data_IF_112522883732
#
_entry.id   IF_112522883732
#
_cell.length_a   1.000
_cell.length_b   1.000
_cell.length_c   1.000
_cell.angle_alpha   90.00
_cell.angle_beta   90.00
_cell.angle_gamma   90.00
#
_symmetry.space_group_name_H-M   'P 1'
#
loop_
_entity.id
_entity.type
_entity.pdbx_description
1 polymer ?
#
# COMPACT_ATOMS: atom_id res chain seq x y z
N UNK A 1 0.97 8.85 0.40
CA UNK A 1 0.28 9.35 -0.34
C UNK A 1 1.12 10.83 -0.81
N UNK A 2 1.31 11.80 0.03
CA UNK A 2 2.31 12.96 -0.39
C UNK A 2 3.20 12.51 -0.82
N UNK A 3 4.21 11.58 -0.38
CA UNK A 3 5.45 11.37 -1.01
C UNK A 3 5.53 10.66 -2.60
N UNK A 4 3.68 9.85 -3.18
CA UNK A 4 3.79 10.12 -4.20
C UNK A 4 3.24 11.01 -5.15
N UNK A 5 3.07 11.61 -4.84
CA UNK A 5 2.72 13.30 -5.25
C UNK A 5 3.69 13.88 -5.91
N UNK A 6 4.88 13.97 -5.06
CA UNK A 6 5.98 14.60 -5.26
C UNK A 6 6.95 13.60 -6.15
N UNK A 7 6.42 12.54 -6.25
CA UNK A 7 7.61 11.60 -7.22
C UNK A 7 6.49 11.23 -8.79
N UNK A 8 5.27 11.97 -8.50
CA UNK A 8 4.31 11.96 -9.92
C UNK A 8 4.81 13.57 -10.69
N UNK A 9 4.44 13.84 -9.51
CA UNK A 9 5.19 15.65 -9.83
C UNK A 9 6.98 15.53 -10.87
N UNK A 10 7.68 14.93 -9.95
CA UNK A 10 8.98 14.46 -10.82
C UNK A 10 8.95 14.06 -12.09
N UNK A 11 8.66 12.95 -11.79
CA UNK A 11 7.93 12.12 -13.45
C UNK A 11 7.64 13.04 -14.60
N UNK A 12 6.23 13.59 -13.92
CA UNK A 12 5.98 14.49 -15.14
C UNK A 12 6.30 15.41 -15.55
N UNK A 13 7.14 16.36 -14.76
CA UNK A 13 8.39 17.17 -15.43
C UNK A 13 8.93 16.55 -16.78
N UNK A 14 9.40 15.49 -17.08
CA UNK A 14 9.91 15.36 -18.49
C UNK A 14 9.05 15.72 -19.40
N UNK A 15 9.83 15.88 -20.31
CA UNK A 15 8.90 16.63 -21.71
C UNK A 15 7.88 15.45 -22.62
N UNK A 16 8.90 14.23 -22.44
CA UNK A 16 8.58 13.16 -23.01
C UNK A 16 7.35 12.44 -21.92
N UNK A 17 7.19 12.82 -21.31
CA UNK A 17 5.53 11.65 -20.71
C UNK A 17 4.40 12.73 -20.67
N UNK A 18 3.57 12.08 -21.22
CA UNK A 18 2.26 12.17 -21.34
C UNK A 18 1.29 12.61 -19.90
N UNK A 19 1.16 11.18 -18.68
CA UNK A 19 0.63 11.16 -17.82
C UNK A 19 1.65 10.30 -17.00
N UNK A 20 1.29 10.83 -15.50
CA UNK A 20 1.40 9.62 -14.90
C UNK A 20 0.45 9.47 -13.67
N UNK A 21 0.14 8.34 -13.14
CA UNK A 21 -0.73 7.75 -12.20
C UNK A 21 -0.53 6.86 -11.53
N UNK A 22 -0.97 6.58 -10.56
CA UNK A 22 -0.45 5.86 -9.59
C UNK A 22 -1.35 5.16 -8.46
N UNK A 23 -1.42 3.65 -8.65
CA UNK A 23 -1.98 2.85 -8.02
C UNK A 23 -1.35 2.54 -6.38
N UNK A 24 -1.99 2.98 -5.25
CA UNK A 24 -1.48 2.58 -3.84
C UNK A 24 -2.14 1.67 -3.16
N UNK A 25 -1.25 0.27 -2.64
CA UNK A 25 -1.73 -0.28 -2.10
C UNK A 25 -3.23 -1.39 -2.66
N UNK A 26 -3.86 -2.21 -1.47
CA UNK A 26 -5.07 -2.93 -1.93
C UNK A 26 -6.12 -2.44 -2.18
N UNK A 27 -6.95 -2.71 -3.22
CA UNK A 27 -8.41 -2.29 -3.44
C UNK A 27 -9.20 -3.13 -2.50
N UNK A 28 -10.31 -2.63 -2.42
CA UNK A 28 -11.13 -3.69 -1.37
C UNK A 28 -11.83 -5.15 -2.29
N UNK A 29 -11.46 -4.87 -3.55
CA UNK A 29 -12.09 -6.39 -4.17
C UNK A 29 -10.04 -6.21 -4.68
N UNK A 30 -9.76 -7.12 -4.27
CA UNK A 30 -8.34 -7.60 -4.13
C UNK A 30 -7.91 -8.62 -5.83
N UNK A 31 -7.76 -8.11 -6.45
CA UNK A 31 -7.20 -9.10 -7.98
C UNK A 31 -5.66 -9.36 -7.73
N UNK A 32 -5.04 -7.77 -7.07
CA UNK A 32 -3.88 -7.96 -7.44
C UNK A 32 -3.21 -7.34 -5.92
N UNK A 33 -3.22 -8.41 -4.91
CA UNK A 33 -2.67 -7.31 -3.24
C UNK A 33 -1.55 -7.49 -3.24
N UNK A 34 -1.97 -6.16 -3.08
CA UNK A 34 -0.31 -4.98 -2.89
C UNK A 34 -0.19 -4.55 -1.11
N UNK A 35 0.99 -4.65 -0.73
CA UNK A 35 0.91 -3.79 0.29
C UNK A 35 0.69 -2.83 0.50
N UNK A 36 0.60 -1.99 1.47
CA UNK A 36 -0.04 -0.38 1.23
C UNK A 36 1.48 0.13 1.49
N UNK A 37 2.70 -0.80 1.43
CA UNK A 37 3.92 0.27 1.54
C UNK A 37 4.49 0.03 0.07
N UNK A 38 3.78 -0.37 -0.58
CA UNK A 38 3.67 -0.69 -2.16
C UNK A 38 3.57 0.12 -3.20
N UNK A 39 3.58 0.82 -4.13
CA UNK A 39 2.61 1.58 -4.99
C UNK A 39 3.11 1.39 -6.61
N UNK A 40 2.63 0.99 -7.45
CA UNK A 40 2.81 0.95 -9.03
C UNK A 40 2.19 2.42 -9.67
N UNK A 41 3.82 2.77 -10.06
CA UNK A 41 3.17 4.28 -10.64
C UNK A 41 3.27 3.78 -12.29
N UNK A 42 2.24 4.36 -13.33
CA UNK A 42 2.05 3.77 -14.32
C UNK A 42 2.58 5.42 -15.30
N UNK A 43 3.66 5.48 -16.19
CA UNK A 43 4.22 6.07 -17.39
C UNK A 43 3.82 6.45 -18.40
N UNK A 44 3.21 6.71 -19.02
CA UNK A 44 2.31 6.86 -20.39
C UNK A 44 3.70 8.00 -21.04
N UNK A 45 4.19 7.87 -21.74
CA UNK A 45 4.82 8.16 -22.93
C UNK A 45 4.35 8.78 -23.67
N UNK A 46 4.61 9.92 -24.23
CA UNK A 46 3.71 10.48 -25.89
C UNK A 46 4.20 9.73 -27.01
N UNK A 47 3.54 10.08 -27.75
CA UNK A 47 4.28 9.52 -29.10
C UNK A 47 5.69 9.69 -28.95
N UNK A 48 6.58 8.86 -30.20
CA UNK A 48 8.35 9.40 -30.42
C UNK A 48 8.61 10.87 -30.97
N UNK A 49 7.41 11.12 -32.00
CA UNK A 49 7.06 12.24 -32.49
C UNK A 49 7.14 13.36 -32.13
N UNK A 50 6.37 13.46 -30.92
CA UNK A 50 6.23 14.57 -30.14
C UNK A 50 7.00 14.85 -28.72
N UNK A 51 8.53 14.12 -28.88
CA UNK A 51 9.47 13.61 -28.24
C UNK A 51 10.44 15.20 -28.71
N UNK A 52 11.02 15.79 -27.63
CA UNK A 52 12.37 16.63 -28.12
C UNK A 52 13.58 16.19 -29.00
N UNK A 53 13.62 15.25 -28.48
CA UNK A 53 14.76 14.33 -29.78
C UNK A 53 14.18 13.27 -29.14
N UNK A 54 13.64 12.86 -30.81
CA UNK A 54 12.97 11.52 -31.36
C UNK A 54 14.17 10.09 -31.31
N UNK A 55 14.83 10.52 -31.10
CA UNK A 55 16.34 9.56 -31.33
C UNK A 55 16.21 9.12 -30.00
N UNK A 56 15.90 9.64 -28.28
CA UNK A 56 16.83 9.33 -27.46
C UNK A 56 16.46 8.16 -26.73
N UNK A 57 17.61 7.77 -26.43
CA UNK A 57 16.80 5.87 -26.15
C UNK A 57 16.08 5.79 -25.36
N UNK A 58 15.06 4.81 -24.97
CA UNK A 58 14.00 4.37 -23.97
C UNK A 58 14.77 4.46 -22.75
N UNK A 59 15.84 3.40 -23.25
CA UNK A 59 17.02 3.19 -21.07
C UNK A 59 17.71 4.29 -20.83
N UNK A 60 17.97 5.28 -21.80
CA UNK A 60 18.82 6.66 -21.50
C UNK A 60 18.12 7.30 -20.66
N UNK A 61 16.57 6.94 -21.22
CA UNK A 61 15.10 8.47 -20.64
C UNK A 61 14.61 7.41 -19.37
N UNK A 62 14.70 6.42 -19.29
CA UNK A 62 14.87 5.61 -17.93
C UNK A 62 15.85 6.49 -16.90
N UNK A 63 17.23 5.82 -17.02
CA UNK A 63 18.26 6.00 -16.62
C UNK A 63 18.51 8.00 -15.99
N UNK A 64 17.91 8.67 -16.71
CA UNK A 64 17.15 9.80 -16.38
C UNK A 64 16.54 10.14 -15.21
N UNK A 65 15.06 10.14 -15.56
CA UNK A 65 13.89 9.48 -14.80
C UNK A 65 14.36 8.96 -13.15
N UNK A 66 15.36 6.95 -13.30
CA UNK A 66 16.03 6.88 -11.80
C UNK A 66 16.61 7.77 -11.01
N UNK A 67 17.44 8.75 -11.84
CA UNK A 67 18.60 10.00 -11.32
C UNK A 67 17.57 10.87 -10.68
N UNK A 68 16.41 10.99 -11.23
CA UNK A 68 15.56 11.81 -10.66
C UNK A 68 14.79 11.89 -9.72
N UNK A 69 14.36 10.79 -9.64
CA UNK A 69 13.30 10.04 -8.61
C UNK A 69 14.21 9.66 -7.44
N UNK A 70 15.20 9.46 -7.79
CA UNK A 70 16.16 8.68 -6.52
C UNK A 70 16.42 10.10 -5.70
N UNK A 71 16.55 11.02 -6.06
CA UNK A 71 16.45 12.52 -4.99
C UNK A 71 15.48 12.85 -4.38
N UNK A 72 14.20 12.01 -4.21
CA UNK A 72 13.07 12.02 -3.23
C UNK A 72 13.21 11.12 -2.69
N UNK A 73 13.78 11.70 -1.55
CA UNK A 73 14.27 10.44 -0.10
C UNK A 73 12.86 9.37 0.10
N UNK A 74 13.18 7.92 0.51
CA UNK A 74 12.30 7.48 1.47
C UNK A 74 11.75 6.07 0.48
N UNK A 75 11.81 6.22 -0.11
CA UNK A 75 11.37 5.26 -1.51
C UNK A 75 12.35 4.42 -1.91
N UNK A 76 12.45 2.79 -2.38
CA UNK A 76 13.58 2.24 -3.12
C UNK A 76 12.54 2.06 -5.08
N UNK A 77 13.37 2.63 -5.52
CA UNK A 77 12.69 2.61 -7.07
C UNK A 77 12.74 1.35 -8.29
N UNK A 78 11.84 0.79 -8.52
CA UNK A 78 12.49 -0.55 -9.99
C UNK A 78 11.47 0.21 -10.95
N UNK A 79 12.52 0.36 -12.47
CA UNK A 79 11.48 0.55 -13.80
C UNK A 79 11.48 -0.41 -14.14
N UNK A 80 10.13 -0.98 -14.49
CA UNK A 80 9.88 -2.11 -15.23
C UNK A 80 8.94 -1.61 -16.32
N UNK A 81 8.76 -2.93 -17.02
CA UNK A 81 7.73 -2.70 -18.08
C UNK A 81 6.29 -3.45 -17.64
N UNK A 82 5.21 -2.98 -18.18
CA UNK A 82 4.00 -3.77 -17.48
C UNK A 82 4.17 -5.27 -17.88
N UNK A 83 4.11 -5.71 -19.56
CA UNK A 83 3.83 -6.78 -19.70
C UNK A 83 5.08 -7.78 -19.34
N UNK A 84 6.62 -7.33 -18.95
CA UNK A 84 7.56 -8.29 -18.32
C UNK A 84 7.69 -8.53 -16.94
N UNK A 85 7.05 -7.53 -16.46
CA UNK A 85 6.91 -7.44 -14.96
C UNK A 85 6.02 -8.74 -14.57
N UNK A 86 4.57 -8.83 -15.35
CA UNK A 86 3.70 -9.67 -15.19
C UNK A 86 4.27 -11.39 -15.90
N UNK A 87 4.49 -11.36 -16.86
CA UNK A 87 5.63 -12.45 -17.92
C UNK A 87 6.45 -13.14 -16.37
N UNK A 88 7.18 -12.52 -15.49
CA UNK A 88 8.23 -12.50 -14.40
C UNK A 88 7.18 -13.05 -13.28
N UNK A 89 6.29 -12.97 -12.88
CA UNK A 89 5.18 -13.35 -11.86
C UNK A 89 4.71 -14.36 -12.07
N UNK A 90 3.86 -14.70 -13.62
CA UNK A 90 3.59 -15.62 -13.78
C UNK A 90 4.57 -17.08 -14.00
N UNK A 91 5.90 -17.11 -14.24
CA UNK A 91 6.64 -17.92 -14.54
C UNK A 91 7.66 -18.34 -12.89
N UNK A 92 8.19 -17.46 -12.43
CA UNK A 92 8.57 -17.35 -11.01
C UNK A 92 8.00 -16.83 -10.20
N UNK A 93 6.86 -16.47 -9.93
CA UNK A 93 6.15 -15.85 -8.91
C UNK A 93 6.79 -14.43 -8.32
N UNK A 94 8.12 -13.95 -8.81
CA UNK A 94 8.38 -12.70 -8.32
C UNK A 94 8.43 -11.40 -9.89
N UNK A 95 8.31 -9.86 -9.22
CA UNK A 95 7.92 -9.18 -9.89
C UNK A 95 9.90 -9.04 -11.00
N UNK A 96 10.75 -9.40 -10.29
CA UNK A 96 12.35 -9.14 -10.85
C UNK A 96 13.06 -10.09 -11.50
N UNK A 97 13.79 -10.14 -12.25
CA UNK A 97 14.71 -11.23 -13.29
C UNK A 97 15.04 -12.21 -12.61
N UNK A 98 16.25 -11.81 -11.31
CA UNK A 98 16.25 -12.53 -10.59
C UNK A 98 15.72 -12.08 -9.35
N UNK A 99 15.63 -13.75 -8.18
CA UNK A 99 15.15 -13.67 -7.20
C UNK A 99 15.93 -14.56 -6.17
N UNK A 100 16.45 -14.25 -5.33
CA UNK A 100 17.15 -14.68 -4.16
C UNK A 100 15.90 -15.01 -2.97
N UNK A 101 15.43 -16.50 -2.45
CA UNK A 101 14.32 -16.88 -1.59
C UNK A 101 15.04 -17.32 -0.54
N UNK A 102 15.29 -16.71 0.95
CA UNK A 102 15.33 -16.78 2.19
C UNK A 102 14.27 -17.80 2.85
N UNK A 103 14.33 -18.73 3.39
CA UNK A 103 13.34 -19.58 4.19
C UNK A 103 14.28 -19.62 5.58
N UNK A 104 12.95 -19.79 6.62
CA UNK A 104 13.80 -20.20 7.82
C UNK A 104 12.18 -19.60 8.99
N UNK A 105 12.63 -20.42 10.03
CA UNK A 105 11.21 -19.87 11.15
C UNK A 105 11.59 -18.45 12.27
N UNK A 106 12.87 -17.73 11.76
CA UNK A 106 13.09 -16.23 12.14
C UNK A 106 13.07 -15.53 11.38
N UNK A 107 12.16 -14.53 11.91
CA UNK A 107 12.32 -13.58 10.73
C UNK A 107 13.27 -12.38 10.67
N UNK A 108 13.73 -12.39 11.75
CA UNK A 108 14.95 -11.79 12.00
C UNK A 108 16.06 -12.22 11.55
N UNK A 109 16.48 -13.33 11.93
CA UNK A 109 17.83 -14.00 11.16
C UNK A 109 17.55 -14.20 9.50
N UNK A 110 16.63 -14.15 9.32
CA UNK A 110 15.76 -14.32 7.66
C UNK A 110 16.36 -12.88 6.75
N UNK A 111 16.06 -12.05 7.46
CA UNK A 111 16.18 -10.52 7.15
C UNK A 111 17.79 -10.08 6.97
N UNK A 112 18.78 -10.46 7.98
CA UNK A 112 19.70 -10.24 8.39
C UNK A 112 20.41 -11.23 7.00
N UNK A 113 20.23 -12.12 6.89
CA UNK A 113 20.55 -13.23 5.59
C UNK A 113 20.33 -12.60 4.49
N UNK A 114 19.32 -11.83 3.96
CA UNK A 114 18.68 -11.25 2.94
C UNK A 114 19.32 -9.76 2.87
N UNK A 115 19.79 -9.22 3.82
CA UNK A 115 20.79 -7.76 3.82
C UNK A 115 22.00 -8.42 3.61
N UNK A 116 22.62 -9.38 4.11
CA UNK A 116 23.64 -10.01 3.55
C UNK A 116 24.01 -10.18 2.10
N UNK A 117 23.11 -11.28 1.64
CA UNK A 117 22.51 -11.76 0.24
C UNK A 117 22.86 -10.38 -0.77
N UNK A 118 22.31 -9.16 -0.19
CA UNK A 118 21.59 -8.09 -0.67
C UNK A 118 22.97 -7.47 -0.90
N UNK A 119 23.96 -7.16 -0.35
CA UNK A 119 25.03 -6.48 -0.01
C UNK A 119 25.87 -7.16 -0.48
N UNK A 120 26.27 -8.59 -0.99
CA UNK A 120 26.61 -9.49 -1.75
C UNK A 120 26.56 -8.91 -3.53
N UNK A 121 24.83 -9.14 -3.89
CA UNK A 121 24.63 -9.08 -5.33
C UNK A 121 24.77 -7.30 -5.41
N UNK A 122 24.63 -6.39 -4.49
CA UNK A 122 24.98 -5.07 -4.96
C UNK A 122 26.37 -4.91 -5.51
N UNK A 123 27.49 -5.53 -5.00
CA UNK A 123 28.27 -5.52 -5.58
C UNK A 123 29.23 -6.53 -7.05
N UNK A 124 28.31 -6.96 -7.38
CA UNK A 124 28.37 -7.77 -8.88
C UNK A 124 27.98 -7.12 -10.16
N UNK A 125 28.91 -6.88 -11.16
CA UNK A 125 28.46 -6.16 -12.09
C UNK A 125 27.43 -6.59 -12.92
N UNK A 126 26.69 -6.21 -12.75
CA UNK A 126 25.42 -5.44 -14.12
C UNK A 126 24.42 -6.18 -13.07
N UNK A 127 24.69 -5.99 -11.35
CA UNK A 127 23.26 -6.09 -10.32
C UNK A 127 22.83 -4.92 -10.39
N UNK A 128 22.01 -4.45 -10.90
CA UNK A 128 20.96 -3.07 -10.46
C UNK A 128 20.05 -3.32 -9.57
N UNK A 129 19.25 -2.35 -9.08
CA UNK A 129 17.77 -2.40 -8.47
C UNK A 129 17.98 -3.07 -7.49
N UNK A 130 18.86 -3.82 -6.88
CA UNK A 130 19.09 -5.06 -6.01
C UNK A 130 18.18 -4.12 -4.52
N UNK A 131 16.92 -5.19 -3.88
CA UNK A 131 16.05 -4.97 -3.24
C UNK A 131 16.37 -6.01 -2.13
N UNK A 132 15.87 -5.60 -1.12
CA UNK A 132 15.27 -6.38 0.02
C UNK A 132 13.82 -6.48 -0.07
N UNK A 133 13.02 -7.13 0.10
CA UNK A 133 11.48 -7.21 0.33
C UNK A 133 11.53 -6.49 1.71
N UNK A 134 10.25 -5.46 1.91
CA UNK A 134 10.20 -5.09 3.64
C UNK A 134 9.34 -6.22 3.81
N UNK A 135 9.80 -6.99 5.25
CA UNK A 135 8.94 -7.56 5.99
C UNK A 135 8.62 -7.16 7.08
N UNK A 136 8.98 -5.81 7.62
CA UNK A 136 9.04 -5.04 9.20
C UNK A 136 8.65 -3.84 8.83
N UNK A 137 8.14 -3.25 9.59
CA UNK A 137 7.93 -1.71 9.72
C UNK A 137 6.60 -1.06 9.38
N UNK A 138 5.62 -1.77 9.04
CA UNK A 138 4.13 -1.55 9.12
C UNK A 138 3.46 -1.55 10.37
N UNK A 139 3.30 -0.03 10.94
CA UNK A 139 2.34 -0.41 12.25
C UNK A 139 1.55 -0.69 11.87
N UNK A 140 1.14 -1.69 13.28
CA UNK A 140 0.00 -2.47 13.04
C UNK A 140 -1.03 -1.96 14.89
N UNK A 141 -1.91 -1.86 14.26
CA UNK A 141 -3.13 -1.50 15.43
C UNK A 141 -3.88 -2.83 15.96
N UNK A 142 -3.26 -3.38 16.77
CA UNK A 142 -3.75 -4.17 17.44
C UNK A 142 -4.85 -3.97 18.83
N UNK A 143 -6.07 -4.42 18.52
CA UNK A 143 -7.33 -4.76 19.46
C UNK A 143 -7.42 -5.97 20.45
N UNK A 144 -6.77 -5.49 21.75
CA UNK A 144 -7.02 -6.77 22.46
C UNK A 144 -8.21 -6.64 23.56
N UNK A 145 -9.35 -7.46 23.13
CA UNK A 145 -10.64 -7.30 23.46
C UNK A 145 -10.29 -7.90 24.84
N UNK A 146 -10.49 -7.42 25.87
CA UNK A 146 -10.74 -8.02 27.26
C UNK A 146 -12.23 -8.42 27.26
N UNK A 147 -12.20 -9.79 27.53
CA UNK A 147 -13.67 -10.62 27.41
C UNK A 147 -13.90 -10.80 28.97
N UNK A 148 -13.31 -10.60 29.55
CA UNK A 148 -13.69 -10.52 31.31
C UNK A 148 -14.66 -9.72 31.81
N UNK A 149 -13.81 -8.17 30.74
CA UNK A 149 -14.61 -7.15 31.17
C UNK A 149 -16.40 -6.88 30.67
N UNK A 150 -16.08 -7.47 29.18
CA UNK A 150 -17.31 -7.15 28.07
C UNK A 150 -18.24 -8.08 28.94
N UNK A 151 -17.92 -9.36 29.24
CA UNK A 151 -19.07 -10.44 29.95
C UNK A 151 -19.65 -9.73 31.01
N UNK A 152 -18.67 -9.02 32.08
CA UNK A 152 -19.23 -8.22 33.30
C UNK A 152 -20.07 -7.53 33.06
N UNK A 153 -20.08 -6.79 31.57
CA UNK A 153 -20.84 -5.93 31.27
C UNK A 153 -22.17 -5.93 30.44
N UNK A 154 -22.29 -7.31 30.48
CA UNK A 154 -23.00 -8.20 29.05
C UNK A 154 -23.29 -7.27 27.66
N UNK A 155 -21.92 -7.25 27.29
CA UNK A 155 -21.50 -7.35 25.92
C UNK A 155 -21.25 -8.01 24.91
N UNK A 156 -21.74 -8.71 23.83
CA UNK A 156 -21.38 -9.42 23.61
C UNK A 156 -20.29 -9.23 22.11
N UNK A 157 -19.59 -10.36 22.03
CA UNK A 157 -17.87 -10.17 21.56
C UNK A 157 -18.42 -9.47 20.67
N UNK A 158 -19.02 -10.06 18.92
CA UNK A 158 -19.94 -9.26 18.20
C UNK A 158 -20.11 -7.87 18.13
N UNK A 159 -20.66 -7.49 19.24
CA UNK A 159 -21.09 -5.70 18.89
C UNK A 159 -20.00 -4.79 19.09
N UNK A 160 -19.02 -5.42 20.22
CA UNK A 160 -17.72 -4.36 20.09
C UNK A 160 -16.46 -4.68 18.60
N UNK A 161 -16.74 -5.97 17.98
CA UNK A 161 -15.80 -5.90 16.68
C UNK A 161 -16.39 -5.73 15.55
N UNK A 162 -18.10 -5.50 15.78
CA UNK A 162 -18.69 -4.85 14.61
C UNK A 162 -18.38 -2.76 14.54
N UNK A 163 -18.62 -2.44 16.08
CA UNK A 163 -18.17 -1.55 16.32
C UNK A 163 -17.00 -0.80 15.74
N UNK A 164 -16.09 -1.53 15.87
CA UNK A 164 -14.55 -1.46 15.55
C UNK A 164 -14.64 -1.38 14.38
N UNK A 165 -14.87 -2.40 13.78
CA UNK A 165 -15.06 -2.60 11.55
C UNK A 165 -15.69 -1.59 11.60
N UNK A 166 -16.72 -1.67 11.48
CA UNK A 166 -17.84 0.25 11.37
C UNK A 166 -16.75 1.33 11.32
N UNK A 167 -16.25 1.77 12.56
CA UNK A 167 -15.30 2.91 13.06
C UNK A 167 -14.57 3.09 12.13
N UNK A 168 -13.42 1.77 11.91
CA UNK A 168 -12.09 2.18 10.86
C UNK A 168 -12.55 1.65 9.53
N UNK A 169 -13.37 0.82 9.25
CA UNK A 169 -13.61 0.35 7.70
C UNK A 169 -14.59 1.17 7.09
N UNK A 170 -15.79 1.46 8.05
CA UNK A 170 -17.08 1.36 7.50
C UNK A 170 -17.89 0.78 7.38
N UNK A 171 -19.17 0.87 7.20
CA UNK A 171 -20.31 -0.19 6.80
C UNK A 171 -21.49 0.82 5.88
N UNK A 172 -21.78 0.25 4.48
CA UNK A 172 -22.59 0.37 3.25
C UNK A 172 -23.84 0.06 4.52
N UNK A 173 -24.72 1.37 4.37
CA UNK A 173 -25.79 1.72 4.93
C UNK A 173 -26.99 1.36 4.02
N UNK A 174 -26.46 1.76 2.60
CA UNK A 174 -27.52 2.08 1.77
C UNK A 174 -26.98 2.20 0.49
N UNK A 175 -27.49 1.51 -0.77
CA UNK A 175 -26.66 2.30 -2.03
C UNK A 175 -27.67 3.21 -2.48
N UNK A 176 -27.51 4.12 -3.40
CA UNK A 176 -27.79 5.47 -4.39
C UNK A 176 -27.29 5.00 -5.58
N UNK A 177 -29.18 4.92 -6.31
CA UNK A 177 -29.08 4.60 -7.92
C UNK A 177 -29.22 5.66 -8.49
N UNK A 178 -28.42 6.43 -9.62
CA UNK A 178 -28.51 7.12 -10.34
C UNK A 178 -28.43 6.72 -12.27
N UNK A 179 -29.91 6.68 -12.66
CA UNK A 179 -29.46 5.29 -13.78
C UNK A 179 -29.23 4.56 -13.83
N UNK A 180 -27.80 3.93 -14.29
CA UNK A 180 -27.25 2.60 -14.85
C UNK A 180 -25.81 2.67 -12.88
N UNK A 181 -25.94 3.71 -12.88
CA UNK A 181 -24.68 4.02 -11.76
C UNK A 181 -25.37 3.87 -10.33
N UNK A 182 -24.45 2.77 -9.71
CA UNK A 182 -24.80 2.43 -7.97
C UNK A 182 -23.36 2.93 -7.33
N UNK A 183 -23.99 3.47 -6.71
CA UNK A 183 -23.16 4.43 -5.27
C UNK A 183 -23.37 4.02 -3.97
N UNK A 184 -22.31 3.47 -3.23
CA UNK A 184 -22.79 2.83 -1.82
C UNK A 184 -22.27 4.40 -0.87
N UNK A 185 -23.34 4.46 0.10
CA UNK A 185 -23.65 5.35 1.17
C UNK A 185 -22.63 4.25 2.62
N UNK A 186 -21.47 4.61 2.42
CA UNK A 186 -20.90 4.06 3.47
C UNK A 186 -20.27 5.09 4.96
N UNK A 187 -20.58 4.44 6.07
CA UNK A 187 -20.64 5.38 7.66
C UNK A 187 -19.46 4.48 8.20
N UNK A 188 -18.94 6.18 8.42
CA UNK A 188 -17.77 5.69 9.12
C UNK A 188 -17.57 6.65 10.39
N UNK A 189 -16.16 6.80 11.17
CA UNK A 189 -15.40 7.64 11.98
C UNK A 189 -14.71 8.44 10.79
N UNK A 190 -14.89 9.54 11.07
CA UNK A 190 -14.49 11.21 10.39
C UNK A 190 -12.56 10.31 10.60
N UNK A 191 -12.15 11.16 9.05
CA UNK A 191 -10.43 10.82 9.28
C UNK A 191 -9.68 11.40 10.05
N UNK A 192 -9.90 12.54 11.05
CA UNK A 192 -9.45 13.03 12.19
C UNK A 192 -9.39 11.56 13.59
N UNK A 193 -10.91 11.61 13.77
CA UNK A 193 -11.33 10.70 14.74
C UNK A 193 -10.46 9.09 14.61
N UNK A 194 -10.39 8.94 13.14
CA UNK A 194 -9.59 7.58 12.96
C UNK A 194 -8.03 7.32 13.02
N UNK A 195 -7.55 8.69 12.92
CA UNK A 195 -6.17 8.72 13.43
C UNK A 195 -5.77 8.88 14.27
N UNK A 196 -6.59 8.80 15.17
CA UNK A 196 -6.64 9.58 16.61
C UNK A 196 -6.82 8.31 17.68
N UNK A 197 -5.75 8.00 18.07
CA UNK A 197 -6.17 6.65 18.80
C UNK A 197 -6.47 7.28 20.40
N UNK A 198 -6.45 8.35 21.06
CA UNK A 198 -7.17 8.40 22.18
C UNK A 198 -9.06 8.68 21.68
N UNK A 199 -8.83 9.17 20.71
CA UNK A 199 -10.37 9.52 20.56
C UNK A 199 -11.33 7.76 20.18
N UNK A 200 -10.04 6.95 19.04
CA UNK A 200 -10.51 5.96 18.95
C UNK A 200 -10.54 5.16 20.38
N UNK A 201 -10.00 4.85 21.54
CA UNK A 201 -10.02 4.53 22.70
C UNK A 201 -11.17 4.62 23.49
N UNK A 202 -12.30 5.95 22.86
CA UNK A 202 -13.40 6.23 23.36
C UNK A 202 -14.47 6.62 23.01
N UNK A 203 -14.30 5.20 21.64
CA UNK A 203 -15.60 5.08 20.61
C UNK A 203 -16.29 4.05 21.82
N UNK A 204 -17.68 5.18 22.07
CA UNK A 204 -19.00 4.26 22.71
C UNK A 204 -19.70 2.90 21.90
N UNK A 205 -19.48 2.22 22.30
CA UNK A 205 -20.58 0.59 22.44
C UNK A 205 -21.88 1.04 23.15
N UNK A 206 -22.59 0.58 22.01
CA UNK A 206 -23.93 0.43 22.63
C UNK A 206 -24.40 -1.41 23.53
N UNK A 207 -24.54 -0.84 24.90
CA UNK A 207 -24.84 -2.26 25.37
C UNK A 207 -26.46 -2.58 25.29
N UNK A 208 -26.65 -3.72 24.45
CA UNK A 208 -28.51 -4.13 24.33
C UNK A 208 -29.20 -4.66 25.41
N UNK A 209 -28.84 -4.70 26.43
CA UNK A 209 -29.03 -5.28 27.70
C UNK A 209 -29.52 -4.07 28.88
N UNK A 210 -28.89 -2.91 28.84
CA UNK A 210 -28.85 -2.10 29.89
C UNK A 210 -29.27 -0.66 29.43
N UNK A 211 -30.20 -0.12 29.35
CA UNK A 211 -30.29 1.49 29.32
C UNK A 211 -29.35 2.42 28.20
N UNK A 212 -29.82 3.42 28.03
CA UNK A 212 -29.18 4.31 27.32
C UNK A 212 -27.35 4.79 27.87
N UNK A 213 -26.85 4.21 28.23
CA UNK A 213 -25.44 4.62 28.68
C UNK A 213 -24.32 3.62 27.73
N UNK A 214 -23.44 4.25 26.97
CA UNK A 214 -22.30 3.55 26.18
C UNK A 214 -21.49 3.18 27.23
N UNK A 215 -20.97 2.50 27.07
CA UNK A 215 -19.74 2.05 27.60
C UNK A 215 -18.55 2.13 26.61
N UNK A 216 -17.07 2.63 26.99
CA UNK A 216 -16.64 3.12 26.08
C UNK A 216 -14.99 1.83 26.20
N UNK A 217 -14.78 1.99 24.52
CA UNK A 217 -13.75 0.44 24.28
C UNK A 217 -12.58 0.66 25.41
#
# INVERSE_FOLDING_TARGET
>A
VEMQKELEHTIKAFPQVERVFTKIGTAEIATDPMPPSVADNFVMLKPRSDWPDPRLDKNELIAQMQSAVGQVPGNNYEFTQPIQMRFNELISGVRSDVAAKVFGDDVEVMNRAADEISSVLSGIQGGEDVKVEQTTGLPILTVNIDRQKIARLGVNMSEVQEAISIAMNGRTAGTLFQGDRRFDIVVRLADDARADLEKFKRLPIKIASKSDMPVYL
#
